data_IF_827407430939
#
_entry.id   IF_827407430939
#
_cell.length_a   1.000
_cell.length_b   1.000
_cell.length_c   1.000
_cell.angle_alpha   90.00
_cell.angle_beta   90.00
_cell.angle_gamma   90.00
#
_symmetry.space_group_name_H-M   'P 1'
#
loop_
_entity.id
_entity.type
_entity.pdbx_description
1 polymer ?
#
# COMPACT_ATOMS: atom_id res chain seq x y z
N UNK A 1 -2.87 -25.36 -23.08
CA UNK A 1 -3.90 -26.66 -22.90
C UNK A 1 -4.91 -26.02 -21.99
N UNK A 2 -6.28 -25.76 -22.46
CA UNK A 2 -7.05 -25.28 -21.06
C UNK A 2 -7.55 -26.27 -20.22
N UNK A 3 -7.19 -26.70 -18.89
CA UNK A 3 -7.16 -27.97 -18.02
C UNK A 3 -8.99 -28.01 -17.53
N UNK A 4 -8.97 -29.19 -18.51
CA UNK A 4 -10.62 -29.07 -18.67
C UNK A 4 -11.24 -29.14 -17.27
N UNK A 5 -10.73 -28.75 -15.98
CA UNK A 5 -11.05 -28.91 -15.17
C UNK A 5 -11.26 -27.09 -14.54
N UNK A 6 -10.85 -26.60 -15.18
CA UNK A 6 -10.59 -24.69 -14.98
C UNK A 6 -11.61 -24.53 -15.37
N UNK A 7 -12.80 -23.98 -14.31
CA UNK A 7 -13.98 -23.63 -15.30
C UNK A 7 -13.68 -21.60 -16.01
N UNK A 8 -14.23 -21.87 -16.99
CA UNK A 8 -14.07 -19.94 -17.30
C UNK A 8 -14.20 -18.81 -16.42
N UNK A 9 -13.42 -17.76 -17.08
CA UNK A 9 -13.28 -16.71 -16.52
C UNK A 9 -14.18 -16.18 -15.84
N UNK A 10 -15.98 -16.04 -16.60
CA UNK A 10 -17.18 -15.19 -16.29
C UNK A 10 -17.79 -16.12 -15.01
N UNK A 11 -17.48 -18.01 -15.27
CA UNK A 11 -17.83 -18.94 -13.97
C UNK A 11 -17.15 -18.83 -12.69
N UNK A 12 -16.10 -18.15 -12.94
CA UNK A 12 -15.09 -17.70 -11.48
C UNK A 12 -15.58 -16.87 -10.75
N UNK A 13 -15.87 -15.55 -11.43
CA UNK A 13 -16.22 -14.28 -11.47
C UNK A 13 -17.30 -13.97 -10.72
N UNK A 14 -18.63 -14.63 -11.08
CA UNK A 14 -19.98 -14.98 -10.47
C UNK A 14 -20.10 -15.94 -9.83
N UNK A 15 -19.29 -16.72 -9.31
CA UNK A 15 -19.15 -17.51 -7.97
C UNK A 15 -18.46 -16.94 -7.07
N UNK A 16 -17.19 -16.24 -7.35
CA UNK A 16 -16.83 -14.86 -6.56
C UNK A 16 -17.61 -13.57 -6.02
N UNK A 17 -18.12 -12.76 -7.22
CA UNK A 17 -19.24 -12.24 -6.18
C UNK A 17 -20.44 -13.11 -6.16
N UNK A 18 -21.09 -13.57 -6.28
CA UNK A 18 -21.98 -14.52 -5.30
C UNK A 18 -21.88 -14.92 -4.05
N UNK A 19 -20.47 -15.46 -3.58
CA UNK A 19 -19.83 -15.22 -2.38
C UNK A 19 -18.91 -15.08 -1.74
N UNK A 20 -18.91 -14.07 -1.21
CA UNK A 20 -17.84 -13.45 -0.49
C UNK A 20 -17.19 -14.26 1.20
N UNK A 21 -17.80 -15.12 1.14
CA UNK A 21 -17.37 -15.80 2.07
C UNK A 21 -16.27 -16.43 0.82
N UNK A 22 -15.55 -17.06 0.14
CA UNK A 22 -14.92 -17.82 -0.66
C UNK A 22 -13.70 -17.22 -1.33
N UNK A 23 -14.16 -15.64 -0.89
CA UNK A 23 -13.28 -14.81 -1.73
C UNK A 23 -12.33 -14.52 -0.55
N UNK A 24 -12.79 -14.05 1.10
CA UNK A 24 -12.37 -14.30 1.91
C UNK A 24 -11.70 -15.23 2.36
N UNK A 25 -11.71 -16.83 2.14
CA UNK A 25 -10.97 -17.86 2.74
C UNK A 25 -9.86 -18.11 1.44
N UNK A 26 -10.35 -18.02 0.28
CA UNK A 26 -8.96 -17.76 -0.68
C UNK A 26 -7.91 -16.49 -0.20
N UNK A 27 -8.13 -15.70 0.15
CA UNK A 27 -7.33 -14.71 0.66
C UNK A 27 -6.66 -15.04 1.29
N UNK A 28 -7.61 -15.76 2.79
CA UNK A 28 -6.50 -16.02 3.92
C UNK A 28 -5.86 -17.08 3.84
N UNK A 29 -6.07 -17.83 3.27
CA UNK A 29 -5.50 -19.36 2.47
C UNK A 29 -4.30 -19.12 1.58
N UNK A 30 -4.56 -18.11 0.96
CA UNK A 30 -3.06 -17.23 -0.04
C UNK A 30 -2.08 -16.50 0.83
N UNK A 31 -2.36 -16.32 1.92
CA UNK A 31 -1.35 -15.51 2.51
C UNK A 31 -1.07 -16.06 3.57
N UNK A 32 -1.54 -16.51 4.18
CA UNK A 32 -0.94 -17.69 5.16
C UNK A 32 0.43 -18.70 4.47
N UNK A 33 -0.37 -18.92 3.21
CA UNK A 33 0.34 -19.85 2.64
C UNK A 33 1.48 -19.28 2.02
N UNK A 34 1.33 -18.27 1.78
CA UNK A 34 2.63 -17.37 1.29
C UNK A 34 3.48 -16.88 2.14
N UNK A 35 3.29 -16.55 3.68
CA UNK A 35 3.73 -16.63 4.56
C UNK A 35 4.79 -17.76 4.97
N UNK A 36 4.26 -18.76 5.24
CA UNK A 36 4.37 -20.33 5.09
C UNK A 36 5.65 -20.57 4.74
N UNK A 37 5.57 -20.71 3.25
CA UNK A 37 6.17 -21.19 1.74
C UNK A 37 7.19 -20.56 1.52
N UNK A 38 6.86 -19.13 1.02
CA UNK A 38 7.93 -18.39 0.42
C UNK A 38 8.73 -17.63 1.33
N UNK A 39 7.96 -17.34 2.41
CA UNK A 39 8.86 -16.54 3.17
C UNK A 39 9.70 -17.78 4.11
N UNK A 40 8.93 -19.03 3.97
CA UNK A 40 9.69 -20.06 5.39
C UNK A 40 9.37 -19.55 6.53
N UNK A 41 8.38 -18.52 7.22
CA UNK A 41 8.36 -18.00 8.23
C UNK A 41 7.13 -19.16 9.05
N UNK A 42 7.60 -19.98 9.73
CA UNK A 42 6.36 -20.54 10.85
C UNK A 42 7.39 -20.64 12.16
N UNK A 43 6.37 -19.95 13.56
CA UNK A 43 7.36 -19.86 14.41
C UNK A 43 7.42 -21.47 14.96
N UNK A 44 6.85 -22.25 15.25
CA UNK A 44 6.47 -23.61 15.50
C UNK A 44 8.04 -24.44 14.89
N UNK A 45 8.26 -24.42 13.91
CA UNK A 45 9.44 -24.72 13.07
C UNK A 45 10.18 -23.99 12.60
N UNK A 46 11.44 -23.34 13.38
CA UNK A 46 12.04 -22.19 13.13
C UNK A 46 13.72 -22.72 12.18
N UNK A 47 13.95 -24.27 12.61
CA UNK A 47 14.87 -24.79 12.10
C UNK A 47 14.78 -24.78 10.26
N UNK A 48 13.94 -24.13 9.92
CA UNK A 48 13.70 -24.23 8.29
C UNK A 48 14.66 -23.75 7.50
N UNK A 49 15.31 -23.86 6.34
CA UNK A 49 15.58 -22.99 5.22
C UNK A 49 15.16 -21.75 5.08
N UNK A 50 15.94 -20.92 4.50
CA UNK A 50 15.63 -19.42 4.65
C UNK A 50 14.54 -19.52 3.65
N UNK A 51 13.62 -18.30 3.73
CA UNK A 51 12.15 -18.33 2.38
C UNK A 51 13.32 -17.14 1.07
N UNK A 52 12.69 -17.17 0.44
CA UNK A 52 12.24 -16.36 -0.98
C UNK A 52 13.72 -14.96 -1.21
N UNK A 53 13.69 -14.75 -0.01
CA UNK A 53 13.96 -12.93 0.40
C UNK A 53 14.87 -13.23 1.55
N UNK A 54 15.59 -14.55 2.02
CA UNK A 54 16.82 -15.30 3.10
C UNK A 54 15.50 -15.41 4.62
N UNK A 55 16.47 -15.47 5.87
CA UNK A 55 15.87 -15.51 7.21
C UNK A 55 15.01 -14.58 7.04
N UNK A 56 13.72 -14.72 7.59
CA UNK A 56 12.72 -13.79 8.23
C UNK A 56 12.55 -13.57 9.58
N UNK A 57 12.51 -12.51 10.36
CA UNK A 57 12.75 -12.35 11.42
C UNK A 57 11.47 -12.00 12.16
N UNK A 58 10.78 -10.94 11.26
CA UNK A 58 9.27 -10.39 11.60
C UNK A 58 9.07 -10.03 10.59
N UNK A 59 7.39 -10.05 10.27
CA UNK A 59 6.28 -9.56 9.34
C UNK A 59 5.69 -8.82 10.30
N UNK A 60 4.90 -7.45 9.53
CA UNK A 60 3.22 -7.40 9.68
C UNK A 60 2.43 -7.33 8.41
N UNK A 61 1.38 -7.38 7.95
CA UNK A 61 0.18 -7.78 7.14
C UNK A 61 -0.73 -6.73 7.31
N UNK A 62 -1.44 -5.26 6.57
CA UNK A 62 -2.12 -5.15 7.09
C UNK A 62 -3.42 -5.46 5.83
N UNK A 63 -4.93 -5.83 5.79
CA UNK A 63 -5.49 -6.09 4.65
C UNK A 63 -6.69 -4.83 4.51
N UNK A 64 -7.17 -4.26 3.39
CA UNK A 64 -7.71 -3.47 3.04
C UNK A 64 -8.41 -3.44 1.87
N UNK A 65 -10.07 -3.45 1.88
CA UNK A 65 -10.26 -3.66 0.09
C UNK A 65 -10.07 -2.76 -0.33
N UNK A 66 -9.72 -2.85 -1.94
CA UNK A 66 -9.49 -2.01 -2.96
C UNK A 66 -10.86 -1.33 -3.59
N UNK A 67 -10.70 0.04 -3.89
CA UNK A 67 -12.00 0.57 -4.63
C UNK A 67 -13.36 -0.56 -5.57
N UNK A 68 -13.03 -1.67 -5.39
CA UNK A 68 -14.01 -2.65 -6.34
C UNK A 68 -14.05 -3.54 -5.46
N UNK A 69 -13.79 -3.89 -4.05
CA UNK A 69 -14.04 -4.60 -3.21
C UNK A 69 -13.61 -6.07 -2.89
N UNK A 70 -12.33 -6.06 -3.76
CA UNK A 70 -11.54 -7.12 -3.58
C UNK A 70 -10.18 -6.96 -2.32
N UNK A 71 -10.38 -8.05 -1.71
CA UNK A 71 -9.13 -7.71 -0.36
C UNK A 71 -7.92 -7.98 -0.97
N UNK A 72 -6.87 -6.73 -0.69
CA UNK A 72 -5.31 -6.66 -0.84
C UNK A 72 -4.70 -7.04 0.16
N UNK A 73 -3.44 -7.33 0.51
CA UNK A 73 -2.64 -7.22 1.47
C UNK A 73 -1.54 -6.10 1.11
N UNK A 74 -1.15 -5.35 2.26
CA UNK A 74 0.32 -4.28 2.46
C UNK A 74 1.20 -5.18 3.66
N UNK A 75 2.43 -5.69 2.99
CA UNK A 75 3.21 -6.21 3.70
C UNK A 75 4.49 -5.66 4.44
N UNK A 76 4.87 -5.83 5.59
CA UNK A 76 6.11 -5.27 6.14
C UNK A 76 6.88 -6.70 6.09
N UNK A 77 8.19 -6.93 6.11
CA UNK A 77 9.08 -8.06 6.06
C UNK A 77 10.08 -7.48 6.43
N UNK A 78 10.66 -8.11 8.07
CA UNK A 78 11.89 -7.77 8.41
C UNK A 78 12.65 -9.35 7.63
N UNK A 79 14.09 -9.15 7.50
CA UNK A 79 14.71 -10.23 7.44
C UNK A 79 16.02 -9.96 8.52
N UNK A 80 16.37 -11.24 8.67
CA UNK A 80 17.56 -11.35 10.24
C UNK A 80 18.74 -10.78 9.76
N UNK A 81 19.51 -10.15 10.71
CA UNK A 81 20.61 -9.36 10.37
C UNK A 81 20.25 -7.90 9.84
N UNK A 82 19.16 -7.81 9.46
CA UNK A 82 18.96 -6.92 8.55
C UNK A 82 19.51 -5.37 9.34
N UNK A 83 20.10 -4.55 8.83
CA UNK A 83 20.52 -3.23 9.59
C UNK A 83 19.99 -2.64 9.51
N UNK A 84 19.84 -1.52 10.39
CA UNK A 84 18.68 -0.33 10.58
C UNK A 84 19.26 0.83 9.27
N UNK A 85 18.12 1.32 8.74
CA UNK A 85 18.25 2.10 7.67
C UNK A 85 19.50 3.89 7.53
N UNK A 86 19.99 3.86 8.71
CA UNK A 86 21.07 5.13 9.41
C UNK A 86 22.14 3.70 8.99
N UNK A 87 22.38 2.70 9.67
CA UNK A 87 23.57 1.93 9.68
C UNK A 87 24.15 1.56 8.28
N UNK A 88 22.91 1.25 7.36
CA UNK A 88 22.85 1.13 6.37
C UNK A 88 23.53 2.57 5.33
N UNK A 89 23.20 3.34 5.54
CA UNK A 89 23.45 4.78 4.96
C UNK A 89 24.92 4.52 5.44
N UNK A 90 25.31 4.80 6.80
CA UNK A 90 26.61 5.16 7.40
C UNK A 90 27.74 4.33 6.77
N UNK A 91 27.34 2.98 5.98
CA UNK A 91 28.09 1.86 6.16
C UNK A 91 28.57 2.51 4.22
N UNK A 92 27.41 2.74 3.92
CA UNK A 92 27.85 3.37 2.06
C UNK A 92 28.42 4.48 2.18
N UNK A 93 27.87 5.32 3.15
CA UNK A 93 28.41 6.53 3.43
C UNK A 93 29.93 6.91 3.54
N UNK A 94 30.95 7.43 2.96
CA UNK A 94 32.41 7.46 2.97
C UNK A 94 33.08 6.39 2.19
N UNK A 95 32.56 5.63 1.31
CA UNK A 95 33.21 4.26 0.96
C UNK A 95 33.81 3.28 1.18
N UNK A 96 33.44 3.00 2.48
CA UNK A 96 34.88 2.42 3.74
C UNK A 96 34.04 1.01 3.19
N UNK A 97 32.94 0.62 3.47
CA UNK A 97 32.64 -0.76 3.50
C UNK A 97 31.85 -1.08 2.06
N UNK A 98 32.89 -1.22 0.90
CA UNK A 98 32.83 -1.23 -0.08
C UNK A 98 32.34 -2.69 -0.39
N UNK A 99 32.99 -3.79 0.16
CA UNK A 99 32.22 -5.12 0.21
C UNK A 99 30.59 -5.44 0.71
N UNK A 100 30.41 -4.90 1.76
CA UNK A 100 28.82 -4.65 2.27
C UNK A 100 28.22 -4.07 0.20
N UNK A 101 28.41 -3.23 0.04
CA UNK A 101 27.51 -2.04 -0.47
C UNK A 101 27.47 -3.12 -2.01
N UNK A 102 28.80 -3.85 -2.21
CA UNK A 102 28.26 -4.73 -3.10
C UNK A 102 27.44 -5.51 -3.36
N UNK A 103 27.42 -6.11 -2.03
CA UNK A 103 26.62 -7.79 -1.34
C UNK A 103 25.00 -7.14 -1.37
N UNK A 104 24.93 -6.04 -1.07
CA UNK A 104 23.45 -5.73 -0.62
C UNK A 104 23.19 -5.18 -2.30
N UNK A 105 23.79 -4.67 -3.42
CA UNK A 105 23.36 -4.09 -4.63
C UNK A 105 22.67 -5.78 -5.10
N UNK A 106 23.80 -6.50 -5.14
CA UNK A 106 23.70 -7.77 -5.79
C UNK A 106 22.26 -8.42 -5.00
N UNK A 107 22.24 -8.39 -4.14
CA UNK A 107 20.80 -9.13 -3.12
C UNK A 107 19.90 -8.31 -3.89
N UNK A 108 19.73 -7.39 -3.72
CA UNK A 108 18.54 -6.14 -4.76
C UNK A 108 18.65 -6.40 -5.92
N UNK A 109 19.53 -6.73 -6.88
CA UNK A 109 18.69 -6.77 -8.61
C UNK A 109 18.48 -8.23 -8.53
N UNK A 110 19.16 -8.97 -7.69
CA UNK A 110 18.68 -10.31 -7.47
C UNK A 110 17.39 -10.87 -7.20
N UNK A 111 17.13 -10.24 -6.21
CA UNK A 111 15.43 -9.76 -6.46
C UNK A 111 14.26 -9.50 -6.13
N UNK A 112 14.74 -8.23 -6.94
CA UNK A 112 13.40 -7.30 -7.20
C UNK A 112 14.16 -7.21 -8.90
N UNK A 113 13.26 -7.46 -9.77
CA UNK A 113 13.26 -7.50 -11.07
C UNK A 113 12.41 -6.05 -11.35
N UNK A 114 12.77 -5.55 -12.36
CA UNK A 114 12.00 -4.16 -13.10
C UNK A 114 12.17 -3.86 -14.43
N UNK A 115 11.40 -5.17 -15.06
CA UNK A 115 11.41 -5.63 -16.30
C UNK A 115 10.76 -6.82 -16.58
N UNK A 116 10.24 -6.30 -18.08
CA UNK A 116 9.47 -7.74 -18.57
C UNK A 116 10.48 -8.76 -19.10
N UNK A 117 10.75 -10.20 -18.78
CA UNK A 117 12.31 -11.15 -19.06
C UNK A 117 11.50 -11.35 -20.63
N UNK A 118 12.72 -11.01 -21.59
CA UNK A 118 12.44 -11.07 -22.87
C UNK A 118 12.39 -12.75 -23.15
N UNK A 119 11.01 -13.73 -23.88
CA UNK A 119 11.31 -14.47 -24.44
C UNK A 119 10.59 -14.94 -25.53
N UNK A 120 11.40 -15.88 -26.32
CA UNK A 120 11.29 -16.02 -27.73
C UNK A 120 9.62 -16.27 -28.33
N UNK A 121 8.93 -16.69 -27.43
CA UNK A 121 7.40 -17.12 -27.68
C UNK A 121 6.78 -15.95 -27.22
N UNK A 122 6.95 -14.75 -26.71
CA UNK A 122 6.48 -13.54 -26.22
C UNK A 122 5.32 -13.04 -27.58
N UNK A 123 3.99 -13.08 -27.98
CA UNK A 123 3.36 -12.46 -28.77
C UNK A 123 2.63 -12.24 -27.40
N UNK A 124 2.70 -11.55 -26.59
CA UNK A 124 2.13 -10.67 -25.49
C UNK A 124 0.81 -9.60 -26.12
N UNK A 125 0.67 -9.50 -27.89
CA UNK A 125 -0.03 -8.64 -28.02
C UNK A 125 -1.63 -9.63 -28.42
N UNK A 126 -1.71 -11.24 -28.63
CA UNK A 126 -2.90 -11.25 -28.68
C UNK A 126 -3.80 -11.36 -27.50
N UNK A 127 -5.14 -10.58 -27.58
CA UNK A 127 -5.98 -10.71 -26.33
C UNK A 127 -6.89 -11.46 -26.66
N UNK A 128 -6.49 -12.45 -27.22
CA UNK A 128 -7.78 -13.70 -27.48
C UNK A 128 -7.20 -14.67 -26.79
N UNK A 129 -6.12 -14.56 -25.99
CA UNK A 129 -5.40 -15.82 -24.87
C UNK A 129 -5.88 -15.32 -23.49
N UNK A 130 -6.28 -16.31 -22.80
CA UNK A 130 -6.57 -16.37 -21.51
C UNK A 130 -5.78 -15.59 -20.77
N UNK A 131 -5.98 -14.70 -19.63
CA UNK A 131 -5.29 -13.62 -19.01
C UNK A 131 -4.71 -14.79 -17.55
N UNK A 132 -3.19 -15.02 -17.89
CA UNK A 132 -1.98 -15.94 -17.11
C UNK A 132 -2.53 -16.08 -15.70
N UNK A 133 -3.00 -15.35 -14.92
CA UNK A 133 -3.68 -15.10 -13.78
C UNK A 133 -4.62 -16.32 -13.09
N UNK A 134 -5.66 -16.83 -14.43
CA UNK A 134 -6.09 -17.78 -14.71
C UNK A 134 -5.96 -19.14 -14.92
N UNK A 135 -4.40 -19.18 -15.32
CA UNK A 135 -4.27 -20.19 -15.58
C UNK A 135 -3.43 -20.98 -14.69
N UNK A 136 -3.26 -22.57 -14.43
CA UNK A 136 -2.70 -22.81 -13.02
C UNK A 136 -1.10 -22.68 -13.30
N UNK A 137 -0.10 -22.58 -12.36
CA UNK A 137 1.10 -22.69 -12.75
C UNK A 137 2.00 -23.62 -13.07
N UNK A 138 3.08 -23.19 -13.94
CA UNK A 138 3.91 -24.05 -14.96
C UNK A 138 4.06 -25.01 -13.77
N UNK A 139 3.84 -26.14 -13.83
CA UNK A 139 4.37 -27.67 -13.31
C UNK A 139 5.64 -28.72 -14.36
N UNK A 140 6.72 -29.16 -13.69
CA UNK A 140 7.36 -29.85 -14.31
C UNK A 140 6.54 -30.76 -15.04
N UNK A 141 6.97 -31.36 -16.20
CA UNK A 141 6.31 -32.59 -17.16
C UNK A 141 7.12 -33.77 -16.73
N UNK A 142 6.84 -35.50 -16.65
CA UNK A 142 7.45 -36.29 -16.31
C UNK A 142 8.29 -36.70 -17.84
N UNK A 143 9.84 -36.63 -17.20
CA UNK A 143 10.95 -37.15 -18.48
C UNK A 143 11.26 -35.59 -18.68
N UNK A 144 10.95 -34.72 -18.65
CA UNK A 144 11.18 -33.45 -19.00
C UNK A 144 12.59 -33.00 -18.74
N UNK A 145 12.94 -32.40 -19.47
CA UNK A 145 14.27 -31.72 -19.10
C UNK A 145 14.92 -30.22 -18.80
N UNK A 146 15.66 -29.55 -18.03
CA UNK A 146 15.78 -28.60 -17.21
C UNK A 146 15.41 -27.22 -18.48
N UNK A 147 16.00 -27.12 -19.56
CA UNK A 147 16.21 -26.35 -20.68
C UNK A 147 15.07 -26.21 -20.69
N UNK A 148 13.65 -27.34 -21.30
CA UNK A 148 12.21 -27.68 -21.62
C UNK A 148 11.49 -26.75 -20.47
N UNK A 149 11.64 -27.47 -19.33
CA UNK A 149 11.04 -26.66 -18.14
C UNK A 149 11.00 -25.23 -17.95
N UNK A 150 12.52 -24.87 -18.14
CA UNK A 150 12.86 -23.06 -17.47
C UNK A 150 12.33 -22.29 -18.89
N UNK A 151 12.07 -22.65 -20.54
CA UNK A 151 11.96 -21.98 -21.50
C UNK A 151 9.93 -21.90 -20.83
N UNK A 152 9.65 -22.89 -20.75
CA UNK A 152 7.81 -22.77 -20.51
C UNK A 152 7.52 -22.00 -19.07
N UNK A 153 8.56 -22.41 -18.26
CA UNK A 153 8.43 -21.16 -16.60
C UNK A 153 9.20 -20.22 -17.24
N UNK A 154 9.91 -19.21 -17.83
CA UNK A 154 10.37 -17.63 -18.65
C UNK A 154 9.57 -17.50 -19.53
N UNK A 155 8.41 -18.50 -20.08
CA UNK A 155 7.26 -17.76 -21.23
C UNK A 155 6.35 -17.24 -20.23
N UNK A 156 5.87 -18.44 -19.63
CA UNK A 156 4.45 -17.62 -18.30
C UNK A 156 5.16 -16.61 -17.33
N UNK A 157 6.00 -16.52 -17.19
CA UNK A 157 6.49 -14.99 -15.84
C UNK A 157 6.79 -14.16 -16.93
N UNK A 158 7.06 -14.23 -18.14
CA UNK A 158 6.83 -13.32 -19.25
C UNK A 158 5.48 -12.57 -19.59
N UNK A 159 4.57 -13.36 -19.51
CA UNK A 159 3.68 -12.77 -19.91
C UNK A 159 2.50 -12.87 -18.38
N UNK A 160 2.87 -13.42 -17.50
CA UNK A 160 2.65 -12.78 -16.62
C UNK A 160 2.98 -11.27 -15.85
N UNK A 161 4.13 -10.84 -15.81
CA UNK A 161 4.74 -9.47 -15.95
C UNK A 161 4.28 -8.72 -16.62
N UNK A 162 3.79 -9.08 -18.21
CA UNK A 162 3.35 -8.51 -19.21
C UNK A 162 1.95 -7.80 -18.86
N UNK A 163 0.94 -8.95 -18.13
CA UNK A 163 0.10 -8.49 -17.97
C UNK A 163 -0.29 -7.87 -16.75
N UNK A 164 0.66 -8.24 -15.60
CA UNK A 164 0.24 -7.63 -14.15
C UNK A 164 1.11 -6.71 -13.76
N UNK A 165 2.43 -6.49 -14.44
CA UNK A 165 3.52 -5.40 -13.81
C UNK A 165 3.69 -4.24 -14.55
N UNK A 166 3.12 -4.65 -15.97
CA UNK A 166 3.38 -3.19 -16.88
C UNK A 166 2.27 -2.33 -16.58
N UNK A 167 2.71 -1.31 -16.15
CA UNK A 167 1.32 -0.20 -16.22
C UNK A 167 0.99 0.81 -17.51
N UNK A 168 -0.14 0.47 -17.55
CA UNK A 168 -0.34 1.11 -18.74
C UNK A 168 -1.53 2.08 -18.54
N UNK A 169 -1.05 4.03 -18.23
CA UNK A 169 -1.73 4.99 -18.07
C UNK A 169 -2.92 4.65 -18.81
N UNK A 170 -4.04 5.34 -17.67
CA UNK A 170 -5.34 5.38 -17.73
C UNK A 170 -5.85 7.11 -17.15
N UNK A 171 -6.76 7.36 -17.09
CA UNK A 171 -7.67 9.02 -16.89
C UNK A 171 -6.95 8.63 -15.51
N UNK A 172 -6.61 7.68 -14.17
CA UNK A 172 -6.60 7.69 -13.48
C UNK A 172 -5.06 8.17 -12.58
N UNK A 173 -4.20 7.46 -13.71
CA UNK A 173 -2.95 8.40 -13.38
C UNK A 173 -2.54 9.91 -13.79
N UNK A 174 -3.68 10.52 -14.15
CA UNK A 174 -3.95 12.38 -14.37
C UNK A 174 -4.69 12.80 -13.15
N UNK A 175 -4.99 11.82 -12.49
CA UNK A 175 -6.58 12.53 -11.69
C UNK A 175 -6.34 13.88 -10.95
N UNK A 176 -4.68 13.99 -10.89
CA UNK A 176 -4.15 15.49 -9.94
C UNK A 176 -3.11 16.30 -11.08
N UNK A 177 -4.02 16.01 -12.62
CA UNK A 177 -3.16 16.93 -13.09
C UNK A 177 -3.93 18.24 -12.97
N UNK A 178 -3.88 19.27 -12.89
CA UNK A 178 -4.16 20.49 -12.55
C UNK A 178 -4.76 21.16 -13.87
N UNK A 179 -4.54 20.84 -15.62
CA UNK A 179 -4.91 21.22 -16.57
C UNK A 179 -3.64 22.30 -16.84
N UNK A 180 -3.90 22.81 -18.38
CA UNK A 180 -3.41 23.78 -18.80
C UNK A 180 -2.11 23.43 -18.88
N UNK A 181 -0.95 24.44 -19.17
CA UNK A 181 0.19 24.28 -19.45
C UNK A 181 0.90 23.52 -18.31
N UNK A 182 0.46 22.73 -17.13
CA UNK A 182 1.26 21.68 -16.22
C UNK A 182 1.30 20.28 -16.96
N UNK A 183 3.12 19.69 -16.78
CA UNK A 183 3.50 18.46 -17.25
C UNK A 183 2.03 17.44 -16.97
N UNK A 184 2.15 16.61 -17.91
CA UNK A 184 1.28 15.47 -17.83
C UNK A 184 1.70 14.58 -16.94
N UNK A 185 2.41 14.71 -15.53
CA UNK A 185 2.35 13.57 -14.93
C UNK A 185 1.64 12.20 -14.41
N UNK A 186 2.59 11.28 -14.49
CA UNK A 186 1.80 10.15 -14.01
C UNK A 186 1.53 10.14 -11.45
N UNK A 187 0.21 9.85 -11.67
CA UNK A 187 0.25 9.81 -10.33
C UNK A 187 1.47 9.12 -9.48
N UNK A 188 1.62 7.74 -10.00
CA UNK A 188 2.42 6.46 -9.65
C UNK A 188 3.89 7.05 -9.85
N UNK A 189 4.59 7.77 -10.77
CA UNK A 189 6.06 8.34 -11.14
C UNK A 189 6.01 7.52 -12.10
N UNK A 190 5.31 6.51 -12.85
CA UNK A 190 6.14 5.85 -14.06
C UNK A 190 5.88 5.98 -15.20
N UNK A 191 7.12 6.06 -16.06
CA UNK A 191 7.70 6.98 -17.01
C UNK A 191 8.29 6.18 -17.95
N UNK A 192 8.15 6.25 -19.60
CA UNK A 192 9.29 5.33 -20.16
C UNK A 192 10.49 6.10 -20.25
N UNK A 193 10.45 7.34 -19.61
CA UNK A 193 12.27 7.54 -19.17
C UNK A 193 12.66 7.26 -18.24
N UNK A 194 11.69 7.08 -17.44
CA UNK A 194 12.72 6.55 -16.00
C UNK A 194 13.31 5.10 -15.94
N UNK A 195 14.70 5.00 -16.57
CA UNK A 195 15.49 3.72 -16.74
C UNK A 195 16.93 4.18 -16.09
N UNK A 196 17.16 3.22 -15.44
CA UNK A 196 18.42 3.07 -14.84
C UNK A 196 19.23 1.41 -14.80
N UNK A 197 20.14 1.57 -15.50
CA UNK A 197 20.48 -0.01 -15.86
C UNK A 197 21.17 -0.77 -14.16
N UNK A 198 21.72 0.24 -14.18
CA UNK A 198 22.52 -0.72 -12.57
C UNK A 198 22.13 0.20 -11.04
N UNK A 199 21.92 -0.35 -10.13
CA UNK A 199 21.87 -0.11 -8.74
C UNK A 199 22.91 0.73 -8.84
N UNK A 200 23.14 2.21 -8.10
CA UNK A 200 24.13 3.09 -7.63
C UNK A 200 23.78 3.28 -6.34
N UNK A 201 24.81 2.84 -5.80
CA UNK A 201 25.58 3.70 -4.00
C UNK A 201 25.91 5.01 -4.07
N UNK A 202 25.19 6.20 -3.61
CA UNK A 202 25.99 7.24 -3.70
C UNK A 202 26.85 7.24 -2.23
N UNK A 203 28.07 7.06 -2.34
CA UNK A 203 28.94 7.18 -1.19
C UNK A 203 29.35 8.57 -0.79
N UNK A 204 28.76 9.84 -1.31
CA UNK A 204 28.28 11.08 -0.19
C UNK A 204 27.34 11.50 0.45
N UNK A 205 26.07 10.82 0.64
CA UNK A 205 24.84 10.53 0.90
C UNK A 205 24.52 9.54 1.81
N UNK A 206 25.45 8.45 1.31
CA UNK A 206 24.80 6.99 1.86
C UNK A 206 23.28 6.14 0.95
N UNK A 207 22.73 7.01 0.34
CA UNK A 207 21.61 6.66 -0.34
C UNK A 207 21.83 5.68 -1.67
N UNK A 208 21.11 4.21 -1.72
CA UNK A 208 20.81 3.43 -2.64
C UNK A 208 19.61 3.98 -3.77
N UNK A 209 19.91 4.20 -4.92
CA UNK A 209 19.03 4.17 -6.30
C UNK A 209 18.84 2.96 -6.57
N UNK A 210 17.63 2.26 -6.99
CA UNK A 210 17.43 1.01 -7.26
C UNK A 210 17.52 0.58 -9.29
N UNK A 211 18.26 -0.08 -9.90
CA UNK A 211 18.18 -0.31 -11.18
C UNK A 211 16.41 -0.24 -11.48
N UNK A 212 16.47 0.49 -12.60
CA UNK A 212 14.98 0.20 -12.97
C UNK A 212 15.10 -0.22 -14.82
N UNK A 213 15.35 -1.10 -14.95
CA UNK A 213 15.28 -1.55 -16.14
C UNK A 213 14.04 -1.19 -17.64
N UNK A 214 13.24 -1.02 -17.06
CA UNK A 214 11.41 -0.53 -17.67
C UNK A 214 10.56 0.57 -16.82
N UNK A 215 11.01 1.83 -17.11
CA UNK A 215 10.32 2.91 -16.32
C UNK A 215 8.42 2.62 -16.18
N UNK A 216 8.14 1.81 -17.05
CA UNK A 216 6.56 1.26 -16.79
C UNK A 216 6.11 -0.15 -16.08
N UNK A 217 7.28 -0.61 -15.39
CA UNK A 217 7.08 -1.69 -14.69
C UNK A 217 7.52 -1.60 -13.85
N UNK A 218 6.38 -1.76 -12.44
CA UNK A 218 6.51 -2.12 -11.17
C UNK A 218 7.64 -3.13 -10.68
N UNK A 219 8.14 -3.03 -9.77
CA UNK A 219 9.37 -3.90 -9.13
C UNK A 219 8.32 -5.05 -8.64
N UNK A 220 9.02 -6.01 -9.29
CA UNK A 220 8.11 -7.39 -8.35
C UNK A 220 9.20 -8.54 -8.11
N UNK A 221 9.14 -9.27 -7.16
CA UNK A 221 9.91 -10.51 -7.20
C UNK A 221 9.74 -11.75 -8.42
N UNK A 222 10.11 -12.53 -9.17
CA UNK A 222 9.79 -13.28 -10.07
C UNK A 222 9.35 -14.33 -9.73
N UNK A 223 9.68 -15.11 -8.28
CA UNK A 223 9.23 -16.36 -8.13
C UNK A 223 8.12 -16.21 -7.16
N UNK A 224 8.07 -14.64 -6.16
CA UNK A 224 6.48 -14.47 -5.89
C UNK A 224 5.10 -13.96 -6.63
N UNK A 225 5.65 -13.47 -8.15
CA UNK A 225 4.73 -13.22 -9.17
C UNK A 225 4.26 -14.36 -9.56
N UNK A 226 5.34 -15.49 -9.66
CA UNK A 226 4.61 -16.79 -10.52
C UNK A 226 3.82 -17.87 -9.49
N UNK A 227 3.95 -17.52 -8.52
CA UNK A 227 3.35 -18.38 -7.76
C UNK A 227 1.65 -17.39 -6.50
N UNK A 228 2.15 -15.90 -6.86
CA UNK A 228 0.89 -15.58 -6.54
C UNK A 228 0.06 -14.89 -7.66
N UNK A 229 0.39 -14.94 -8.89
CA UNK A 229 0.03 -14.77 -10.08
C UNK A 229 -0.81 -13.42 -10.35
N UNK A 230 -0.72 -12.58 -9.63
CA UNK A 230 -1.19 -11.16 -9.50
C UNK A 230 -0.04 -10.00 -9.22
N UNK A 231 -1.08 -8.47 -9.94
CA UNK A 231 -0.13 -7.78 -10.11
C UNK A 231 0.31 -7.56 -8.19
N UNK A 232 1.64 -7.06 -8.26
CA UNK A 232 2.37 -6.97 -7.13
C UNK A 232 3.41 -5.36 -6.96
N UNK A 233 3.63 -5.35 -5.72
CA UNK A 233 4.78 -3.82 -5.32
C UNK A 233 5.74 -4.32 -4.45
N UNK A 234 6.93 -4.83 -4.30
CA UNK A 234 8.19 -4.95 -3.64
C UNK A 234 8.91 -3.93 -4.07
N UNK A 235 9.14 -3.36 -2.61
CA UNK A 235 10.27 -2.02 -2.50
C UNK A 235 11.27 -2.37 -0.99
N UNK A 236 12.44 -2.01 -1.68
CA UNK A 236 13.08 -2.45 -0.54
C UNK A 236 13.00 -0.94 0.27
N UNK A 237 13.26 -1.20 1.73
CA UNK A 237 13.21 0.26 2.70
C UNK A 237 14.89 0.39 3.14
N UNK A 238 15.47 1.18 2.30
CA UNK A 238 16.96 1.17 2.48
C UNK A 238 17.07 2.54 3.39
N UNK A 239 18.09 3.59 3.07
CA UNK A 239 18.73 4.30 3.48
C UNK A 239 18.03 6.13 3.66
N UNK A 240 18.26 6.75 4.40
CA UNK A 240 17.63 8.21 3.73
C UNK A 240 16.47 8.56 3.48
N UNK A 241 16.00 9.32 2.72
CA UNK A 241 14.50 9.77 2.71
C UNK A 241 13.76 9.09 2.17
N UNK A 242 13.79 7.99 1.37
CA UNK A 242 13.44 6.77 0.94
C UNK A 242 12.62 6.00 2.46
N UNK A 243 13.96 5.93 3.00
CA UNK A 243 13.13 5.15 4.38
C UNK A 243 12.29 5.80 4.98
N UNK A 244 12.15 7.33 5.59
CA UNK A 244 11.22 8.09 5.81
C UNK A 244 10.36 8.31 5.34
N UNK A 245 9.98 8.60 3.76
CA UNK A 245 8.57 8.27 3.14
C UNK A 245 7.66 7.11 3.33
N UNK A 246 9.02 5.99 3.21
CA UNK A 246 7.78 4.78 3.24
C UNK A 246 7.34 4.84 4.54
N UNK A 247 7.87 4.87 5.69
CA UNK A 247 7.45 5.26 6.85
C UNK A 247 6.29 6.20 7.14
N UNK A 248 6.13 7.19 6.45
CA UNK A 248 4.91 7.65 6.40
C UNK A 248 3.55 7.08 5.88
N UNK A 249 4.06 6.24 4.47
CA UNK A 249 3.44 5.67 3.91
C UNK A 249 2.77 4.64 4.40
N UNK A 250 3.39 3.43 4.92
CA UNK A 250 3.26 2.60 5.52
C UNK A 250 2.07 3.11 6.84
N UNK A 251 2.47 4.20 7.38
CA UNK A 251 1.52 4.81 8.74
C UNK A 251 0.51 5.01 8.11
N UNK A 252 0.07 5.84 7.47
CA UNK A 252 -0.75 6.32 6.34
C UNK A 252 -1.86 4.87 6.28
N UNK A 253 -1.60 3.76 5.54
CA UNK A 253 -1.96 2.41 5.48
C UNK A 253 -2.57 1.93 6.19
N UNK A 254 -1.66 1.94 7.57
CA UNK A 254 -2.06 1.34 8.91
C UNK A 254 -3.50 2.32 9.66
N UNK A 255 -3.11 3.53 9.59
CA UNK A 255 -3.66 4.62 9.97
C UNK A 255 -5.04 4.89 9.10
N UNK A 256 -5.11 4.71 8.09
CA UNK A 256 -5.85 5.07 6.90
C UNK A 256 -7.46 5.17 7.40
N UNK A 257 -7.90 6.28 7.47
CA UNK A 257 -8.83 6.66 8.26
C UNK A 257 -10.16 5.99 6.66
N UNK A 258 -11.02 5.33 7.05
CA UNK A 258 -12.21 4.55 6.19
C UNK A 258 -12.88 5.56 5.95
N UNK A 259 -13.05 6.75 6.40
CA UNK A 259 -14.27 8.01 6.71
C UNK A 259 -13.84 8.67 5.46
N UNK A 260 -13.86 9.26 4.50
CA UNK A 260 -13.63 10.38 3.83
C UNK A 260 -14.46 11.97 4.40
N UNK A 261 -13.63 12.74 5.01
CA UNK A 261 -13.87 13.91 5.20
C UNK A 261 -15.58 14.08 4.80
N UNK A 262 -15.67 14.54 3.69
CA UNK A 262 -17.39 15.24 3.17
C UNK A 262 -18.20 13.96 3.68
N UNK A 263 -17.87 12.74 3.73
CA UNK A 263 -18.64 11.57 4.03
C UNK A 263 -19.09 11.94 5.59
N UNK A 264 -17.86 12.59 6.30
CA UNK A 264 -17.92 12.62 7.39
C UNK A 264 -18.92 14.11 8.22
N UNK A 265 -18.93 15.16 7.36
CA UNK A 265 -19.33 16.59 7.25
C UNK A 265 -20.81 16.33 6.71
N UNK A 266 -21.08 15.18 5.96
CA UNK A 266 -22.91 14.94 5.13
C UNK A 266 -23.49 13.95 6.48
N UNK A 267 -22.27 13.38 7.18
CA UNK A 267 -23.36 12.42 8.34
C UNK A 267 -23.27 13.56 9.39
N UNK A 268 -22.69 14.12 9.56
CA UNK A 268 -22.37 15.43 11.01
C UNK A 268 -23.51 16.37 10.49
N UNK A 269 -23.83 17.04 9.42
CA UNK A 269 -25.04 17.91 9.03
C UNK A 269 -26.73 17.17 9.22
N UNK A 270 -26.49 15.88 8.46
CA UNK A 270 -27.67 14.65 9.07
C UNK A 270 -27.93 14.56 10.48
N UNK A 271 -26.85 14.33 11.31
CA UNK A 271 -27.14 14.23 12.75
C UNK A 271 -27.67 15.49 13.40
N UNK A 272 -26.82 16.71 13.20
CA UNK A 272 -27.09 18.07 13.54
C UNK A 272 -29.28 18.41 12.88
N UNK A 273 -29.24 17.73 11.90
CA UNK A 273 -30.58 18.03 11.01
C UNK A 273 -31.74 17.27 12.36
N UNK A 274 -31.07 16.22 12.46
CA UNK A 274 -31.88 15.11 13.27
C UNK A 274 -31.76 15.52 15.03
N UNK A 275 -31.14 15.98 15.37
CA UNK A 275 -31.33 16.77 16.55
C UNK A 275 -32.17 17.81 17.48
N UNK A 276 -32.61 18.33 15.87
CA UNK A 276 -33.65 19.96 16.36
C UNK A 276 -32.91 20.69 16.96
N UNK A 277 -34.15 21.69 17.39
CA UNK A 277 -33.07 23.07 17.66
C UNK A 277 -33.22 23.02 19.08
N UNK A 278 -32.11 23.59 20.06
CA UNK A 278 -32.37 23.31 21.53
C UNK A 278 -33.49 23.79 21.98
N UNK A 279 -34.01 23.29 23.09
CA UNK A 279 -35.34 23.50 24.14
C UNK A 279 -34.67 23.18 25.35
N UNK A 280 -33.79 24.55 26.32
CA UNK A 280 -33.32 24.32 27.57
C UNK A 280 -34.10 23.88 28.54
N UNK A 281 -35.27 23.97 28.28
CA UNK A 281 -36.73 23.86 28.80
C UNK A 281 -36.71 21.82 28.87
N UNK A 282 -35.81 21.24 28.08
CA UNK A 282 -36.30 19.70 27.93
C UNK A 282 -34.57 18.97 28.31
N UNK A 283 -33.56 19.63 28.07
CA UNK A 283 -32.31 18.83 28.06
C UNK A 283 -31.09 19.96 28.99
N UNK A 284 -30.05 19.38 29.07
CA UNK A 284 -28.85 20.18 29.31
C UNK A 284 -27.92 20.44 28.35
N UNK A 285 -27.23 20.99 28.29
CA UNK A 285 -26.24 21.49 27.48
C UNK A 285 -25.49 20.09 27.26
N UNK A 286 -24.75 19.37 28.43
CA UNK A 286 -24.40 18.24 28.39
C UNK A 286 -24.27 17.04 28.05
N UNK A 287 -26.04 16.84 28.04
CA UNK A 287 -26.61 15.67 27.26
C UNK A 287 -27.17 15.67 25.83
N UNK A 288 -27.33 17.09 25.61
CA UNK A 288 -27.06 17.43 24.43
C UNK A 288 -26.01 17.31 23.74
N UNK A 289 -24.89 17.67 23.56
CA UNK A 289 -23.35 17.25 23.54
C UNK A 289 -23.18 15.90 23.82
N UNK A 290 -23.46 15.00 24.64
CA UNK A 290 -23.39 13.75 24.80
C UNK A 290 -24.51 13.43 23.20
N UNK A 291 -25.75 13.22 22.85
CA UNK A 291 -26.24 12.87 21.99
C UNK A 291 -25.86 13.45 20.95
N UNK A 292 -25.82 14.43 20.95
CA UNK A 292 -24.69 14.95 19.42
C UNK A 292 -23.72 14.15 18.77
N UNK A 293 -22.76 14.22 19.88
CA UNK A 293 -21.80 13.18 19.20
C UNK A 293 -22.20 11.81 19.13
N UNK A 294 -22.95 11.04 19.86
CA UNK A 294 -23.36 9.99 19.64
C UNK A 294 -24.03 9.89 17.90
N UNK A 295 -25.36 10.89 17.95
CA UNK A 295 -26.02 10.84 16.78
C UNK A 295 -24.50 11.16 15.46
N UNK A 296 -23.98 11.89 15.72
CA UNK A 296 -22.79 11.58 14.59
C UNK A 296 -21.90 10.52 14.50
N UNK A 297 -21.59 10.14 15.95
CA UNK A 297 -20.59 8.91 15.48
C UNK A 297 -22.19 7.90 14.47
N UNK A 298 -22.76 7.80 15.48
CA UNK A 298 -23.62 6.28 14.18
C UNK A 298 -23.83 7.33 12.89
N UNK A 299 -24.15 7.67 12.50
CA UNK A 299 -24.17 9.04 11.63
C UNK A 299 -23.47 8.07 10.66
N UNK A 300 -21.92 8.74 11.31
CA UNK A 300 -20.44 8.27 10.72
C UNK A 300 -19.89 6.82 10.02
N UNK A 301 -20.51 5.89 11.10
CA UNK A 301 -20.86 4.65 11.21
C UNK A 301 -21.72 3.76 9.97
N UNK A 302 -22.70 4.36 10.17
CA UNK A 302 -23.73 4.17 8.90
C UNK A 302 -23.77 4.92 6.82
N UNK A 303 -22.44 5.46 6.84
CA UNK A 303 -22.71 6.12 6.40
C UNK A 303 -20.81 5.17 5.28
N UNK A 304 -20.28 4.60 6.34
CA UNK A 304 -19.25 3.12 5.91
C UNK A 304 -19.26 2.39 5.08
N UNK A 305 -19.25 2.38 4.11
CA UNK A 305 -19.99 1.47 2.41
C UNK A 305 -18.36 0.25 3.33
N UNK A 306 -19.06 -0.94 3.50
CA UNK A 306 -17.87 -1.71 3.56
C UNK A 306 -17.97 -3.05 2.44
N UNK A 307 -16.91 -3.45 1.87
CA UNK A 307 -17.24 -4.50 0.70
C UNK A 307 -17.22 -5.76 1.72
N UNK A 308 -18.34 -6.66 0.97
CA UNK A 308 -18.94 -8.41 1.42
C UNK A 308 -17.69 -8.42 1.65
N UNK A 309 -16.51 -8.79 1.07
CA UNK A 309 -15.49 -9.72 1.32
C UNK A 309 -14.87 -9.55 2.84
N UNK A 310 -14.57 -8.03 3.16
CA UNK A 310 -14.45 -7.33 4.53
C UNK A 310 -15.02 -8.03 5.33
N UNK A 311 -15.82 -7.58 5.29
CA UNK A 311 -17.33 -8.10 6.33
C UNK A 311 -16.88 -9.44 6.51
N UNK A 312 -17.41 -10.43 5.56
CA UNK A 312 -16.49 -12.23 5.72
C UNK A 312 -15.84 -12.74 6.28
N UNK A 313 -14.54 -11.92 5.91
CA UNK A 313 -13.35 -12.17 6.44
C UNK A 313 -13.30 -11.60 8.29
N UNK A 314 -13.73 -10.42 8.52
CA UNK A 314 -14.33 -10.74 9.98
C UNK A 314 -15.40 -11.25 10.72
N UNK A 315 -16.31 -12.00 9.79
CA UNK A 315 -17.40 -12.88 10.51
C UNK A 315 -16.59 -13.99 10.31
N UNK A 316 -15.67 -14.57 9.69
CA UNK A 316 -14.72 -15.76 9.81
C UNK A 316 -13.85 -15.95 10.62
N UNK A 317 -13.58 -15.09 11.51
CA UNK A 317 -11.97 -14.20 12.65
C UNK A 317 -11.14 -14.24 11.54
N UNK A 318 -10.49 -14.03 10.56
CA UNK A 318 -9.44 -13.85 9.54
C UNK A 318 -9.23 -12.52 10.01
N UNK A 319 -9.83 -11.67 10.11
CA UNK A 319 -9.79 -10.49 10.69
C UNK A 319 -8.92 -9.27 9.38
N UNK A 320 -8.26 -8.31 10.14
CA UNK A 320 -7.86 -7.20 8.79
C UNK A 320 -5.90 -7.21 9.40
N UNK A 321 -5.43 -7.85 9.74
CA UNK A 321 -3.91 -8.15 9.70
C UNK A 321 -3.44 -9.83 10.05
N UNK A 322 -2.32 -9.98 9.59
CA UNK A 322 -1.39 -11.03 9.42
C UNK A 322 0.14 -10.54 10.52
N UNK A 323 0.06 -10.62 11.90
CA UNK A 323 1.29 -11.03 12.41
C UNK A 323 2.10 -12.01 12.68
N UNK A 324 3.70 -11.91 12.59
CA UNK A 324 4.43 -12.40 13.45
C UNK A 324 4.48 -12.62 14.90
N UNK A 325 4.07 -11.03 15.57
CA UNK A 325 4.33 -10.87 17.08
C UNK A 325 3.06 -10.59 17.62
N UNK A 326 2.91 -10.66 19.19
CA UNK A 326 1.61 -10.77 19.75
C UNK A 326 2.02 -9.26 20.33
N UNK A 327 1.14 -7.81 19.88
CA UNK A 327 1.62 -6.86 20.76
C UNK A 327 0.56 -6.56 21.61
N UNK A 328 0.97 -5.56 22.35
CA UNK A 328 0.32 -5.22 23.77
C UNK A 328 -0.54 -4.06 23.34
N UNK A 329 -1.75 -3.54 23.60
CA UNK A 329 -1.83 -1.72 23.88
C UNK A 329 -1.26 -1.16 24.53
N UNK A 330 -1.00 0.21 23.74
CA UNK A 330 0.19 0.83 24.32
C UNK A 330 -1.57 1.98 24.72
N UNK A 331 -1.50 2.66 26.10
CA UNK A 331 -2.41 4.14 26.29
C UNK A 331 -1.69 4.75 25.67
N UNK A 332 -1.53 5.27 24.86
CA UNK A 332 -0.93 6.49 24.07
C UNK A 332 -0.83 7.57 25.10
N UNK A 333 -1.69 8.14 25.29
CA UNK A 333 -2.31 9.62 26.02
C UNK A 333 -1.22 9.31 27.29
N UNK A 334 -1.68 8.34 27.88
CA UNK A 334 -0.91 7.79 29.06
C UNK A 334 0.65 8.00 29.28
N UNK A 335 0.95 7.23 28.00
CA UNK A 335 2.36 6.96 27.80
C UNK A 335 3.18 8.19 27.44
N UNK A 336 2.66 9.01 26.74
CA UNK A 336 2.74 10.37 26.23
C UNK A 336 2.95 11.40 27.58
N UNK A 337 1.80 11.58 28.57
CA UNK A 337 1.89 11.84 29.67
C UNK A 337 3.15 11.89 30.27
N UNK A 338 3.43 10.13 30.65
CA UNK A 338 4.75 9.88 30.97
C UNK A 338 6.25 10.41 30.66
N UNK A 339 6.31 10.26 29.09
CA UNK A 339 7.49 10.27 28.55
C UNK A 339 7.41 12.22 28.80
N UNK A 340 6.42 13.07 28.72
CA UNK A 340 6.86 14.67 28.69
C UNK A 340 6.85 15.05 30.67
N UNK A 341 6.29 13.72 31.11
CA UNK A 341 7.20 14.17 32.87
C UNK A 341 8.51 13.73 32.84
N UNK A 342 8.75 12.89 32.00
CA UNK A 342 10.57 12.79 32.50
C UNK A 342 11.55 13.44 31.29
N UNK A 343 10.71 13.35 30.50
CA UNK A 343 11.89 14.00 29.35
C UNK A 343 11.00 15.61 28.62
N UNK A 344 10.44 16.46 29.38
CA UNK A 344 10.04 17.52 29.08
C UNK A 344 10.67 18.44 28.34
N UNK A 345 10.38 18.72 26.83
CA UNK A 345 10.56 19.38 25.13
C UNK A 345 10.03 20.61 25.51
N UNK A 346 11.23 21.40 25.51
CA UNK A 346 11.11 22.76 26.11
C UNK A 346 10.49 23.43 24.56
N UNK A 347 10.39 22.17 23.04
CA UNK A 347 10.14 22.69 21.63
C UNK A 347 8.43 22.39 21.87
N UNK A 348 7.89 21.91 22.78
CA UNK A 348 6.40 20.97 22.84
C UNK A 348 5.29 21.94 23.66
N UNK A 349 6.17 22.82 24.68
CA UNK A 349 5.59 23.41 25.30
C UNK A 349 6.85 24.60 26.00
N UNK A 350 6.84 25.99 25.43
CA UNK A 350 7.21 26.99 25.74
C UNK A 350 7.12 27.03 27.20
N UNK A 351 7.80 27.74 28.28
CA UNK A 351 7.58 28.28 29.15
C UNK A 351 7.19 29.85 28.65
N UNK A 352 5.92 29.97 28.91
CA UNK A 352 5.49 31.58 29.03
C UNK A 352 6.17 31.94 30.63
N UNK A 353 6.99 32.98 29.96
CA UNK A 353 8.28 33.46 31.51
C UNK A 353 6.68 34.29 31.61
N UNK A 354 5.72 34.50 32.75
CA UNK A 354 5.48 35.24 33.36
C UNK A 354 5.81 36.56 33.73
N UNK A 355 6.25 37.49 32.50
CA UNK A 355 6.95 38.64 32.88
C UNK A 355 5.68 39.62 32.50
N UNK A 356 4.80 40.41 33.10
CA UNK A 356 4.22 41.62 33.38
C UNK A 356 2.87 41.75 32.24
N UNK A 357 2.11 41.36 32.45
CA UNK A 357 0.60 41.74 31.89
C UNK A 357 0.77 43.61 32.47
N UNK A 358 1.39 44.22 31.80
CA UNK A 358 0.36 45.69 31.87
C UNK A 358 -0.27 45.78 30.69
N UNK A 359 -1.41 46.63 30.76
CA UNK A 359 -2.47 47.14 29.92
C UNK A 359 -1.73 48.15 28.77
N UNK A 360 -2.04 47.58 27.52
CA UNK A 360 -1.66 48.59 26.19
C UNK A 360 -1.99 47.79 25.18
N UNK A 361 -3.00 48.83 24.30
CA UNK A 361 -3.58 48.40 22.80
C UNK A 361 -2.42 48.68 22.19
N UNK A 362 -2.15 47.67 20.94
CA UNK A 362 -1.88 47.65 19.65
C UNK A 362 -1.89 46.52 19.11
N UNK A 363 -2.44 46.15 18.21
CA UNK A 363 -2.43 45.04 17.45
C UNK A 363 -1.33 45.17 16.47
N UNK A 364 -0.36 44.76 16.40
CA UNK A 364 0.84 44.74 15.18
C UNK A 364 1.02 43.36 15.19
N UNK A 365 0.73 43.10 13.56
CA UNK A 365 1.00 41.44 13.40
C UNK A 365 2.28 41.47 13.27
N UNK A 366 2.96 40.51 13.36
CA UNK A 366 4.31 39.83 13.19
C UNK A 366 4.54 38.67 12.74
N UNK A 367 4.69 38.64 11.64
CA UNK A 367 4.91 37.55 10.12
C UNK A 367 6.27 37.05 10.82
N UNK A 368 5.91 35.86 11.54
CA UNK A 368 6.98 35.00 11.38
C UNK A 368 7.29 34.10 9.99
N UNK A 369 8.21 34.71 9.15
CA UNK A 369 8.87 34.43 7.73
C UNK A 369 9.78 33.16 8.43
N UNK A 370 9.06 31.68 8.49
CA UNK A 370 9.69 30.49 8.50
C UNK A 370 10.06 30.25 6.56
N UNK A 371 11.33 30.47 6.32
CA UNK A 371 11.71 29.99 5.23
C UNK A 371 12.13 28.56 5.01
N UNK A 372 11.34 27.60 4.65
CA UNK A 372 11.59 26.40 4.60
C UNK A 372 10.24 26.00 3.79
N UNK A 373 10.35 25.57 2.61
CA UNK A 373 9.53 24.91 1.21
C UNK A 373 8.99 23.54 1.55
N UNK A 374 7.79 23.81 2.41
CA UNK A 374 6.80 22.70 2.40
C UNK A 374 6.36 22.45 1.24
N UNK A 375 6.53 21.97 0.90
CA UNK A 375 5.55 21.34 -0.55
C UNK A 375 3.83 20.84 -0.21
N UNK A 376 3.04 21.98 0.50
CA UNK A 376 1.77 21.26 0.75
C UNK A 376 1.30 20.77 -0.38
N UNK A 377 0.70 19.46 0.20
CA UNK A 377 -0.42 18.69 -0.18
C UNK A 377 -1.84 19.05 0.16
N UNK A 378 -2.64 20.59 -0.02
CA UNK A 378 -3.68 21.11 -0.16
C UNK A 378 -4.79 19.74 0.08
N UNK A 379 -5.20 19.14 0.76
CA UNK A 379 -6.81 18.50 0.88
C UNK A 379 -7.95 20.07 0.46
N UNK A 380 -8.84 19.80 -0.44
CA UNK A 380 -9.83 20.60 -0.99
C UNK A 380 -10.56 21.40 -1.16
N UNK A 381 -10.94 21.93 -2.30
CA UNK A 381 -12.22 22.23 -2.72
C UNK A 381 -12.14 23.42 -4.21
N UNK A 382 -13.11 22.90 -5.40
CA UNK A 382 -13.63 23.87 -6.36
C UNK A 382 -14.30 22.73 -6.89
N UNK A 383 -15.49 23.41 -6.48
CA UNK A 383 -16.65 23.62 -7.51
C UNK A 383 -17.40 22.95 -9.24
N UNK A 384 -18.01 21.76 -8.91
CA UNK A 384 -19.10 22.06 -9.49
C UNK A 384 -18.82 21.93 -11.39
N UNK A 385 -18.32 20.75 -11.91
CA UNK A 385 -19.96 20.02 -13.34
C UNK A 385 -19.90 19.45 -13.23
N UNK A 386 -21.47 19.04 -13.52
CA UNK A 386 -21.65 17.43 -13.60
C UNK A 386 -21.55 17.26 -15.38
N UNK A 387 -21.18 16.25 -15.52
CA UNK A 387 -21.72 15.46 -16.51
C UNK A 387 -22.91 14.17 -16.50
N UNK A 388 -23.90 14.39 -17.06
CA UNK A 388 -24.90 13.52 -16.67
C UNK A 388 -24.70 12.20 -17.00
N UNK A 389 -25.64 10.92 -16.23
CA UNK A 389 -25.73 9.73 -16.53
C UNK A 389 -26.18 9.34 -18.05
N UNK A 390 -24.59 8.80 -18.57
CA UNK A 390 -24.72 7.82 -19.54
C UNK A 390 -24.61 6.55 -19.45
N UNK A 391 -26.15 5.52 -19.51
CA UNK A 391 -25.67 4.07 -19.95
C UNK A 391 -24.76 3.71 -20.95
N UNK A 392 -23.83 2.85 -20.75
CA UNK A 392 -23.86 2.51 -21.73
C UNK A 392 -23.36 0.72 -21.83
N UNK A 393 -24.19 0.11 -21.77
CA UNK A 393 -24.47 -1.53 -22.53
C UNK A 393 -24.25 -1.12 -23.90
N UNK A 394 -22.48 -1.86 -23.64
CA UNK A 394 -21.93 -2.05 -24.98
C UNK A 394 -20.97 -3.41 -25.67
N UNK A 395 -22.36 -4.30 -25.33
CA UNK A 395 -21.60 -5.30 -26.46
C UNK A 395 -21.52 -5.61 -27.42
N UNK A 396 -20.12 -5.65 -28.18
CA UNK A 396 -20.26 -5.63 -29.67
C UNK A 396 -19.92 -6.84 -29.65
N UNK A 397 -20.69 -7.98 -30.18
CA UNK A 397 -20.52 -8.99 -31.09
C UNK A 397 -20.33 -8.38 -32.27
N UNK A 398 -19.18 -8.45 -33.25
CA UNK A 398 -19.81 -8.97 -34.61
C UNK A 398 -18.15 -9.26 -35.34
N UNK A 399 -18.35 -10.48 -36.19
CA UNK A 399 -17.25 -10.56 -37.07
C UNK A 399 -16.07 -10.93 -36.65
#
# INVERSE_FOLDING_TARGET
MVDEDVSTSWIQSKLLSGNPFIGSEFFDLYIRTFIRTLLAYDPDTPEREPGILGPVSAYYGCVEAQGRGSLHCHMLIWLEGSLNPNEIRDRIAGGQDIEFTNRLIRYLDDTIATHIPSSADNDGSDSRKVHPCHLRPIVRLPGEDDSSYNRRLLADLSQLAFKTQLHIHSHTCYKYWKGGTSPKTCRFELDQSNVRENTVADVTTGELTLRQLNGLVNPYNPTMLSALRCNMDIKFIGSGASAKAILYYITDYITKCQLKAHIAFGALDAALKKIGTYRPDEDTIANRGKQLLNKCAYAMLSHQELSAQQVASFLMGYGDYYTSHRFRSLQWTQFEQFIDNQYHSSECYPTFSSSNYEHGSRAENVVLSTGAEADTLDDDNGGLHEPQDGNDDGAQEDD
#
